data_IF_563924485139
#
_entry.id   IF_563924485139
#
_cell.length_a   1.000
_cell.length_b   1.000
_cell.length_c   1.000
_cell.angle_alpha   90.00
_cell.angle_beta   90.00
_cell.angle_gamma   90.00
#
_symmetry.space_group_name_H-M   'P 1'
#
loop_
_entity.id
_entity.type
_entity.pdbx_description
1 polymer ?
#
# COMPACT_ATOMS: atom_id res chain seq x y z
N UNK A 1 -7.23 25.99 20.34
CA UNK A 1 -7.25 24.73 21.01
C UNK A 1 -8.26 24.30 20.18
N UNK A 2 -8.83 23.10 19.52
CA UNK A 2 -10.15 22.50 19.52
C UNK A 2 -10.14 21.74 20.36
N UNK A 3 -11.49 21.38 21.16
CA UNK A 3 -11.98 20.77 22.33
C UNK A 3 -12.36 19.99 21.71
N UNK A 4 -11.85 18.67 22.24
CA UNK A 4 -12.51 17.10 21.89
C UNK A 4 -13.42 16.36 22.83
N UNK A 5 -14.27 15.46 23.16
CA UNK A 5 -14.97 14.66 24.13
C UNK A 5 -15.44 13.71 23.51
N UNK A 6 -15.43 13.51 22.14
CA UNK A 6 -15.75 12.36 21.60
C UNK A 6 -14.47 11.08 22.15
N UNK A 7 -14.93 10.06 22.20
CA UNK A 7 -14.32 8.78 22.36
C UNK A 7 -13.58 7.61 21.48
N UNK A 8 -12.99 7.06 21.48
CA UNK A 8 -12.78 6.59 20.03
C UNK A 8 -13.84 5.32 20.33
N UNK A 9 -14.16 5.23 18.66
CA UNK A 9 -15.15 4.34 18.08
C UNK A 9 -14.35 2.92 17.79
N UNK A 10 -14.98 1.47 18.50
CA UNK A 10 -14.38 0.48 18.10
C UNK A 10 -15.69 -0.21 17.03
N UNK A 11 -15.20 -0.75 16.18
CA UNK A 11 -15.84 -1.55 15.23
C UNK A 11 -15.94 -2.75 14.56
N UNK A 12 -14.63 -3.94 14.95
CA UNK A 12 -14.75 -5.45 15.22
C UNK A 12 -13.41 -5.51 15.66
N UNK A 13 -13.33 -6.92 16.28
CA UNK A 13 -12.36 -7.51 16.99
C UNK A 13 -11.52 -8.27 15.37
N UNK A 14 -10.70 -9.03 15.56
CA UNK A 14 -10.04 -9.53 14.59
C UNK A 14 -9.24 -10.58 15.93
N UNK A 15 -9.65 -11.93 16.01
CA UNK A 15 -8.62 -12.64 16.36
C UNK A 15 -7.42 -13.63 15.37
N UNK A 16 -6.00 -13.98 15.48
CA UNK A 16 -5.05 -14.71 14.71
C UNK A 16 -4.65 -15.64 14.79
N UNK A 17 -4.99 -17.03 14.79
CA UNK A 17 -3.57 -17.89 15.15
C UNK A 17 -2.10 -18.09 14.61
N UNK A 18 -1.25 -18.01 15.32
CA UNK A 18 -0.34 -17.75 14.91
C UNK A 18 1.10 -18.46 14.78
N UNK A 19 0.23 -19.73 15.16
CA UNK A 19 1.26 -21.05 15.16
C UNK A 19 0.10 -22.28 14.55
N UNK A 20 1.20 -23.14 13.65
CA UNK A 20 0.29 -24.27 12.97
C UNK A 20 -0.58 -25.50 13.66
N UNK A 21 -0.55 -25.23 15.50
CA UNK A 21 -1.43 -25.65 16.14
C UNK A 21 -2.33 -24.44 17.06
N UNK A 22 -2.16 -23.62 16.19
CA UNK A 22 -3.26 -22.64 16.71
C UNK A 22 -5.07 -22.55 16.07
N UNK A 23 -5.52 -22.48 16.88
CA UNK A 23 -7.07 -21.98 16.43
C UNK A 23 -7.89 -20.72 16.92
N UNK A 24 -8.91 -20.76 15.77
CA UNK A 24 -9.83 -19.66 16.58
C UNK A 24 -11.46 -20.01 15.89
N UNK A 25 -11.97 -20.43 17.02
CA UNK A 25 -13.01 -20.54 16.75
C UNK A 25 -13.45 -22.05 16.13
N UNK A 26 -11.96 -23.27 16.22
CA UNK A 26 -12.16 -24.30 15.41
C UNK A 26 -11.00 -24.12 13.83
N UNK A 27 -11.01 -23.18 13.51
CA UNK A 27 -10.62 -22.80 12.57
C UNK A 27 -9.11 -22.27 12.42
N UNK A 28 -8.30 -22.58 11.62
CA UNK A 28 -6.85 -22.13 11.33
C UNK A 28 -6.33 -20.81 10.69
N UNK A 29 -7.63 -19.93 10.44
CA UNK A 29 -7.18 -18.84 10.05
C UNK A 29 -7.83 -17.89 10.59
N UNK A 30 -7.76 -16.41 10.09
CA UNK A 30 -8.01 -15.61 11.40
C UNK A 30 -9.65 -15.33 11.01
N UNK A 31 -10.83 -14.97 12.05
CA UNK A 31 -11.58 -14.68 12.77
C UNK A 31 -12.29 -13.55 12.76
N UNK A 32 -13.23 -12.79 12.39
CA UNK A 32 -13.86 -11.79 12.72
C UNK A 32 -14.89 -11.59 13.75
N UNK A 33 -14.91 -10.56 14.80
CA UNK A 33 -16.03 -10.70 15.37
C UNK A 33 -16.50 -9.35 15.27
N UNK A 34 -18.16 -9.23 14.95
CA UNK A 34 -18.75 -8.07 15.57
C UNK A 34 -19.00 -7.42 16.48
N UNK A 35 -19.26 -6.36 16.63
CA UNK A 35 -18.58 -5.72 18.27
C UNK A 35 -19.97 -5.01 17.73
N UNK A 36 -20.74 -4.97 18.74
CA UNK A 36 -22.13 -3.64 18.73
C UNK A 36 -21.96 -2.98 20.20
N UNK A 37 -22.18 -1.26 20.00
CA UNK A 37 -22.61 -0.26 20.82
C UNK A 37 -23.57 -0.51 21.77
N UNK A 38 -23.86 -0.73 23.00
CA UNK A 38 -24.76 -0.59 24.13
C UNK A 38 -25.01 0.73 24.74
N UNK A 39 -26.00 0.69 25.84
CA UNK A 39 -25.78 1.98 26.79
C UNK A 39 -24.92 1.68 27.74
N UNK A 40 -24.38 0.16 27.98
CA UNK A 40 -23.30 -0.39 29.10
C UNK A 40 -21.82 0.05 28.43
N UNK A 41 -21.63 0.46 26.64
CA UNK A 41 -20.26 0.45 26.46
C UNK A 41 -20.43 -0.55 24.85
N UNK A 42 -19.47 -1.37 24.60
CA UNK A 42 -18.97 -2.04 23.90
C UNK A 42 -19.13 -3.94 24.05
N UNK A 43 -20.33 -4.43 23.01
CA UNK A 43 -20.35 -5.63 23.21
C UNK A 43 -19.70 -6.32 22.08
N UNK A 44 -19.04 -7.39 22.28
CA UNK A 44 -19.79 -8.77 20.81
C UNK A 44 -20.98 -9.03 20.59
N UNK A 45 -21.41 -9.02 19.39
CA UNK A 45 -22.22 -9.70 19.51
C UNK A 45 -22.76 -11.03 19.62
N UNK A 46 -21.80 -11.72 19.76
CA UNK A 46 -21.63 -13.14 20.11
C UNK A 46 -21.85 -13.01 21.49
N UNK A 47 -22.69 -13.48 22.07
CA UNK A 47 -23.23 -13.59 23.69
C UNK A 47 -22.11 -15.01 24.60
N UNK A 48 -21.17 -15.71 23.74
CA UNK A 48 -20.83 -16.59 24.69
C UNK A 48 -19.00 -16.33 24.27
N UNK A 49 -18.28 -16.95 25.32
CA UNK A 49 -16.97 -17.10 25.13
C UNK A 49 -16.57 -17.44 23.93
N UNK A 50 -15.42 -17.16 23.04
CA UNK A 50 -14.83 -17.25 21.81
C UNK A 50 -13.52 -18.71 22.19
N UNK A 51 -13.95 -19.73 21.81
CA UNK A 51 -12.80 -20.73 21.60
C UNK A 51 -11.51 -20.29 20.88
N UNK A 52 -10.55 -20.89 21.76
CA UNK A 52 -8.95 -20.34 20.85
C UNK A 52 -8.25 -21.37 21.37
N UNK A 53 -7.05 -21.93 20.75
CA UNK A 53 -5.97 -22.65 21.24
C UNK A 53 -4.65 -22.32 21.02
N UNK A 54 -3.79 -22.78 21.09
CA UNK A 54 -2.35 -22.17 20.91
C UNK A 54 -1.94 -20.88 20.83
N UNK A 55 -1.07 -20.60 20.09
CA UNK A 55 -0.75 -19.06 19.79
C UNK A 55 -1.59 -18.20 18.90
N UNK A 56 -1.90 -17.37 19.83
CA UNK A 56 -2.60 -16.45 19.19
C UNK A 56 -2.52 -14.56 19.31
N UNK A 57 -2.99 -14.06 18.40
CA UNK A 57 -2.42 -12.75 18.22
C UNK A 57 -4.34 -11.98 18.50
N UNK A 58 -4.40 -10.96 18.91
CA UNK A 58 -6.01 -10.13 18.78
C UNK A 58 -5.48 -8.67 17.89
N UNK A 59 -6.38 -8.28 17.34
CA UNK A 59 -6.87 -7.37 16.71
C UNK A 59 -7.68 -6.64 16.63
N UNK A 60 -7.69 -5.10 16.32
CA UNK A 60 -9.09 -4.31 17.16
C UNK A 60 -9.26 -3.20 15.68
N UNK A 61 -10.28 -3.37 14.92
CA UNK A 61 -10.67 -2.12 14.23
C UNK A 61 -11.25 -0.60 15.05
N UNK A 62 -10.20 0.25 15.09
CA UNK A 62 -10.85 1.50 16.07
C UNK A 62 -10.52 2.77 14.88
N UNK A 63 -11.05 3.48 15.43
CA UNK A 63 -10.48 5.05 14.86
C UNK A 63 -11.36 6.01 15.83
N UNK A 64 -10.92 7.39 15.62
CA UNK A 64 -11.50 8.38 16.27
C UNK A 64 -11.83 9.28 15.20
N UNK A 65 -12.64 10.63 15.90
CA UNK A 65 -13.33 11.61 15.21
C UNK A 65 -13.52 12.91 16.56
N UNK A 66 -12.86 13.32 16.09
CA UNK A 66 -13.14 14.99 16.41
C UNK A 66 -14.36 15.76 16.83
N UNK A 67 -14.91 16.70 17.65
CA UNK A 67 -16.13 17.67 17.94
C UNK A 67 -16.72 17.96 16.19
N UNK A 68 -17.29 17.96 15.67
CA UNK A 68 -17.77 18.95 14.78
C UNK A 68 -17.13 18.55 13.22
N UNK A 69 -16.62 17.13 12.99
CA UNK A 69 -16.23 16.69 11.89
C UNK A 69 -16.54 15.45 11.94
N UNK A 70 -16.47 14.65 10.41
CA UNK A 70 -17.07 13.73 10.09
C UNK A 70 -15.79 13.16 9.80
N UNK A 71 -14.71 13.77 9.66
CA UNK A 71 -13.67 13.16 9.54
C UNK A 71 -12.80 11.84 10.30
N UNK A 72 -12.43 10.68 10.17
CA UNK A 72 -11.95 9.88 10.91
C UNK A 72 -10.11 10.05 10.93
N UNK A 73 -9.84 9.91 12.22
CA UNK A 73 -8.68 9.88 12.69
C UNK A 73 -8.17 8.38 13.08
N UNK A 74 -6.96 8.47 13.44
CA UNK A 74 -6.28 7.30 14.17
C UNK A 74 -6.52 7.79 15.25
N UNK A 75 -6.37 6.35 16.70
CA UNK A 75 -6.12 6.15 17.42
C UNK A 75 -5.10 6.81 18.17
N UNK A 76 -4.77 6.79 19.41
CA UNK A 76 -3.51 7.60 20.04
C UNK A 76 -3.17 6.52 20.86
N UNK A 77 -3.75 6.01 21.67
CA UNK A 77 -2.52 4.83 22.68
C UNK A 77 -4.16 3.39 22.01
N UNK A 78 -3.35 2.72 22.50
CA UNK A 78 -3.76 1.57 22.70
C UNK A 78 -3.20 0.40 24.16
N UNK A 79 -4.13 0.04 24.54
CA UNK A 79 -3.59 -1.30 25.80
C UNK A 79 -4.27 -2.37 25.87
N UNK A 80 -3.78 -3.58 25.77
CA UNK A 80 -4.52 -4.69 25.86
C UNK A 80 -3.96 -5.65 27.04
N UNK A 81 -4.62 -6.16 27.78
CA UNK A 81 -4.46 -7.04 29.16
C UNK A 81 -5.31 -7.97 28.93
N UNK A 82 -4.85 -9.13 29.59
CA UNK A 82 -5.30 -10.67 29.88
C UNK A 82 -5.48 -11.18 30.96
N UNK A 83 -6.38 -11.13 31.50
CA UNK A 83 -6.78 -11.25 33.13
C UNK A 83 -5.66 -10.39 33.87
N UNK A 84 -6.10 -9.22 33.75
CA UNK A 84 -5.64 -7.83 34.02
C UNK A 84 -4.31 -7.80 34.10
N UNK A 85 -3.63 -8.27 33.56
CA UNK A 85 -2.10 -8.36 33.02
C UNK A 85 -2.13 -7.59 31.71
N UNK A 86 -1.27 -6.39 31.88
CA UNK A 86 -0.87 -5.97 29.94
C UNK A 86 0.16 -6.45 29.84
N UNK A 87 -0.45 -7.07 28.51
CA UNK A 87 0.31 -7.88 27.42
C UNK A 87 1.02 -6.87 26.87
N UNK A 88 0.11 -5.78 25.87
CA UNK A 88 0.49 -4.71 24.77
C UNK A 88 0.30 -3.38 24.77
N UNK A 89 0.80 -2.46 24.72
CA UNK A 89 0.66 -1.15 24.39
C UNK A 89 1.24 -0.44 23.64
N UNK A 90 0.81 1.12 22.96
CA UNK A 90 1.71 1.61 22.71
C UNK A 90 1.09 2.74 22.10
N UNK A 91 1.59 4.25 22.22
CA UNK A 91 1.37 5.28 22.68
C UNK A 91 1.88 5.93 21.15
N UNK A 92 0.70 6.81 20.30
CA UNK A 92 1.60 7.82 18.95
C UNK A 92 2.02 8.71 19.40
N UNK A 93 3.46 8.87 19.76
CA UNK A 93 4.47 9.99 19.73
C UNK A 93 4.92 10.25 18.06
N UNK A 94 5.95 11.00 18.20
CA UNK A 94 6.41 11.75 16.94
C UNK A 94 7.28 10.42 16.20
N UNK A 95 6.63 9.93 14.84
CA UNK A 95 7.50 8.70 14.19
C UNK A 95 8.01 9.64 13.15
N UNK A 96 9.29 9.23 12.60
CA UNK A 96 10.10 9.98 11.55
C UNK A 96 10.20 9.20 10.19
N UNK A 97 9.90 9.79 9.50
CA UNK A 97 9.12 9.55 7.72
C UNK A 97 9.98 8.21 7.47
N UNK A 98 11.38 7.78 7.95
CA UNK A 98 12.00 6.96 7.72
C UNK A 98 11.35 5.92 8.42
N UNK A 99 10.48 5.91 9.13
CA UNK A 99 9.89 4.36 9.86
C UNK A 99 8.19 4.27 9.56
N UNK A 100 7.71 5.28 8.95
CA UNK A 100 6.50 5.14 8.33
C UNK A 100 6.19 3.92 7.84
N UNK A 101 6.77 3.66 7.18
CA UNK A 101 6.65 2.10 6.50
C UNK A 101 6.50 0.94 7.52
N UNK A 102 7.10 1.05 8.88
CA UNK A 102 6.72 -0.03 9.94
C UNK A 102 5.51 -0.11 10.33
N UNK A 103 4.49 1.08 10.16
CA UNK A 103 3.26 1.28 10.45
C UNK A 103 2.14 -0.02 9.71
N UNK A 104 3.33 -0.55 8.05
CA UNK A 104 2.21 -1.93 7.36
C UNK A 104 2.40 -3.13 8.17
N UNK A 105 3.64 -3.54 9.22
CA UNK A 105 3.75 -4.46 10.15
C UNK A 105 2.24 -3.95 11.36
N UNK A 106 2.15 -2.75 11.83
CA UNK A 106 1.43 -2.92 13.68
C UNK A 106 -0.25 -2.71 12.52
N UNK A 107 -0.34 -2.69 11.24
CA UNK A 107 -1.43 -3.00 10.87
C UNK A 107 -1.76 -4.33 10.30
N UNK A 108 -3.28 -4.68 10.14
CA UNK A 108 -3.15 -5.89 9.15
C UNK A 108 -3.15 -5.07 7.44
N UNK A 109 -2.20 -5.19 7.03
CA UNK A 109 -1.52 -4.72 5.64
C UNK A 109 -2.77 -5.43 4.64
N UNK A 110 -3.19 -6.92 4.77
CA UNK A 110 -4.32 -7.70 3.77
C UNK A 110 -5.74 -6.83 4.26
N UNK A 111 -6.06 -6.50 5.14
CA UNK A 111 -6.98 -6.10 5.68
C UNK A 111 -7.52 -4.86 5.41
N UNK A 112 -6.15 -3.91 5.30
CA UNK A 112 -6.43 -2.22 5.19
C UNK A 112 -6.28 -2.36 3.54
N UNK A 113 -5.98 -3.13 2.78
CA UNK A 113 -5.75 -2.83 1.33
C UNK A 113 -7.20 -3.94 0.51
N UNK A 114 -7.78 -4.94 1.48
CA UNK A 114 -8.74 -5.01 1.19
C UNK A 114 -10.20 -4.32 1.17
N UNK A 115 -9.76 -3.61 2.48
CA UNK A 115 -11.32 -3.12 2.68
C UNK A 115 -11.05 -1.22 2.63
N UNK A 116 -9.89 -1.03 2.69
CA UNK A 116 -9.42 0.51 2.98
C UNK A 116 -9.52 0.93 4.22
N UNK A 117 -9.62 0.35 5.08
CA UNK A 117 -9.86 0.09 6.46
C UNK A 117 -8.61 -0.04 7.69
N UNK A 118 -8.27 0.40 8.34
CA UNK A 118 -7.44 0.15 9.25
C UNK A 118 -7.90 -0.73 10.16
N UNK A 119 -7.50 -1.83 11.21
CA UNK A 119 -7.06 -2.73 12.07
C UNK A 119 -5.83 -2.77 12.45
N UNK A 120 -5.69 -2.52 13.65
CA UNK A 120 -4.34 -2.49 14.24
C UNK A 120 -4.62 -3.96 15.13
N UNK A 121 -2.72 -4.89 14.55
CA UNK A 121 -2.57 -5.68 15.05
C UNK A 121 -1.99 -5.58 16.75
N UNK A 122 -2.21 -6.12 17.30
CA UNK A 122 -1.90 -6.06 19.16
C UNK A 122 -0.84 -7.50 19.43
N UNK A 123 0.20 -7.41 18.39
CA UNK A 123 1.50 -8.03 18.83
C UNK A 123 2.53 -7.65 17.69
N UNK A 124 3.94 -7.98 18.11
CA UNK A 124 4.84 -7.36 17.36
C UNK A 124 5.82 -8.56 16.70
N UNK A 125 5.75 -8.18 15.32
CA UNK A 125 6.24 -8.66 14.20
C UNK A 125 7.73 -8.51 14.54
N UNK A 126 8.36 -9.44 14.09
CA UNK A 126 10.08 -9.63 14.48
C UNK A 126 10.91 -8.75 13.77
N UNK A 127 10.08 -8.09 12.70
CA UNK A 127 11.13 -7.27 11.53
C UNK A 127 10.26 -6.00 12.15
N UNK A 128 9.68 -5.66 12.57
CA UNK A 128 9.14 -4.50 13.13
C UNK A 128 9.89 -3.86 14.00
N UNK A 129 10.53 -2.42 14.10
CA UNK A 129 11.00 -1.63 14.64
C UNK A 129 10.70 0.02 14.95
N UNK A 130 9.42 0.10 14.67
CA UNK A 130 8.47 0.97 14.87
C UNK A 130 8.93 1.37 16.21
N UNK A 131 9.42 3.08 16.75
CA UNK A 131 9.49 2.90 18.27
C UNK A 131 8.31 3.55 18.48
N UNK A 132 6.70 2.96 19.18
CA UNK A 132 5.70 3.82 19.87
C UNK A 132 5.11 2.50 21.03
N UNK A 133 6.29 1.62 21.08
CA UNK A 133 5.56 0.42 22.03
C UNK A 133 6.23 0.76 23.41
N UNK A 134 5.02 1.01 24.20
CA UNK A 134 5.73 0.99 25.81
C UNK A 134 5.54 -0.12 26.60
N UNK A 135 4.91 -1.25 25.88
CA UNK A 135 4.90 -2.44 26.97
C UNK A 135 4.53 -3.43 25.99
N UNK A 136 5.43 -4.40 26.23
CA UNK A 136 4.93 -5.53 25.13
C UNK A 136 5.71 -7.23 25.94
N UNK A 137 4.89 -8.08 26.09
CA UNK A 137 5.56 -9.45 26.87
C UNK A 137 5.21 -10.09 26.15
N UNK A 138 6.29 -11.39 25.58
CA UNK A 138 5.65 -12.46 24.27
C UNK A 138 5.57 -11.70 23.64
N UNK A 139 6.05 -10.57 22.39
CA UNK A 139 5.65 -9.88 21.37
C UNK A 139 4.34 -10.22 21.63
N UNK A 140 3.63 -9.43 22.53
CA UNK A 140 1.51 -9.09 23.10
C UNK A 140 1.14 -10.45 22.40
N UNK A 141 1.69 -11.24 22.34
CA UNK A 141 0.90 -12.71 22.04
C UNK A 141 0.36 -13.41 22.97
N UNK A 142 -0.92 -13.93 22.91
CA UNK A 142 -1.61 -15.26 23.80
C UNK A 142 -1.41 -16.59 23.51
N UNK A 143 -0.85 -17.49 24.64
CA UNK A 143 -0.70 -18.50 24.55
C UNK A 143 -2.00 -19.29 25.25
N UNK A 144 -2.90 -20.02 24.47
CA UNK A 144 -4.38 -20.22 24.77
C UNK A 144 -4.33 -22.07 25.00
N UNK A 145 -3.10 -22.39 25.94
CA UNK A 145 -3.08 -23.96 25.81
C UNK A 145 -3.48 -24.49 27.62
N UNK A 146 -3.85 -23.16 28.09
CA UNK A 146 -3.89 -23.66 29.45
C UNK A 146 -5.58 -24.01 30.22
N UNK A 147 -6.20 -24.18 29.23
CA UNK A 147 -8.08 -24.86 29.31
C UNK A 147 -8.78 -23.95 29.71
N UNK A 148 -8.40 -22.85 30.59
CA UNK A 148 -8.86 -21.97 31.27
C UNK A 148 -9.75 -21.11 30.06
N UNK A 149 -10.61 -20.19 31.40
CA UNK A 149 -11.28 -19.00 30.66
C UNK A 149 -10.84 -17.77 30.93
N UNK A 150 -10.26 -16.99 30.18
CA UNK A 150 -9.66 -15.81 30.02
C UNK A 150 -10.51 -14.55 29.82
N UNK A 151 -10.47 -12.89 30.89
CA UNK A 151 -10.90 -12.22 30.30
C UNK A 151 -10.01 -10.97 29.27
N UNK A 152 -10.16 -10.75 28.25
CA UNK A 152 -9.60 -9.70 27.56
C UNK A 152 -9.98 -8.33 27.46
N UNK A 153 -9.05 -7.40 27.62
CA UNK A 153 -9.75 -6.09 28.14
C UNK A 153 -8.94 -4.77 27.08
N UNK A 154 -9.38 -4.23 26.33
CA UNK A 154 -8.86 -3.22 25.35
C UNK A 154 -8.95 -1.72 26.30
N UNK A 155 -8.27 -0.99 26.22
CA UNK A 155 -8.32 0.45 26.58
C UNK A 155 -7.59 1.24 25.32
N UNK A 156 -8.12 2.07 24.73
CA UNK A 156 -8.30 2.78 23.65
C UNK A 156 -8.53 4.54 24.13
N UNK A 157 -7.58 5.42 23.84
CA UNK A 157 -7.47 6.60 23.83
C UNK A 157 -7.27 7.46 22.65
N UNK A 158 -7.61 9.03 22.59
CA UNK A 158 -7.47 9.48 21.64
C UNK A 158 -6.23 10.63 22.06
N UNK A 159 -5.92 11.49 21.69
CA UNK A 159 -4.91 12.51 22.40
C UNK A 159 -5.29 13.46 23.18
N UNK A 160 -6.56 13.50 23.60
CA UNK A 160 -6.85 14.18 24.67
C UNK A 160 -7.64 13.68 25.79
N UNK A 161 -7.33 12.81 25.70
CA UNK A 161 -7.34 11.19 26.69
C UNK A 161 -8.72 10.69 27.28
N UNK A 162 -9.78 11.17 25.98
CA UNK A 162 -10.95 10.75 25.57
C UNK A 162 -10.52 8.91 25.59
N UNK A 163 -10.93 7.97 26.16
CA UNK A 163 -11.20 6.61 26.61
C UNK A 163 -12.61 6.04 26.35
N UNK A 164 -11.91 4.74 25.55
CA UNK A 164 -12.98 3.59 25.16
C UNK A 164 -12.50 2.33 25.82
N UNK A 165 -13.27 1.81 26.81
CA UNK A 165 -13.10 0.36 26.96
C UNK A 165 -13.92 -0.66 26.36
N UNK A 166 -12.94 -1.37 26.11
CA UNK A 166 -14.22 -2.87 25.58
C UNK A 166 -13.45 -4.39 26.43
N UNK A 167 -14.77 -5.06 26.70
CA UNK A 167 -13.85 -6.25 27.48
C UNK A 167 -14.59 -7.65 26.45
N UNK A 168 -14.10 -8.75 26.63
CA UNK A 168 -14.44 -10.03 26.13
C UNK A 168 -13.81 -11.23 26.64
N UNK A 169 -14.57 -12.35 26.67
CA UNK A 169 -13.77 -13.86 26.89
C UNK A 169 -13.41 -14.26 26.12
N UNK A 170 -12.90 -15.56 26.49
CA UNK A 170 -11.70 -16.50 25.32
C UNK A 170 -11.89 -17.49 26.00
N UNK A 171 -12.10 -18.65 25.61
CA UNK A 171 -11.88 -19.93 26.38
C UNK A 171 -11.01 -20.53 25.66
N UNK A 172 -9.58 -20.76 26.74
CA UNK A 172 -8.40 -21.98 25.72
C UNK A 172 -9.37 -23.47 25.63
N UNK A 173 -9.21 -23.75 24.59
CA UNK A 173 -9.94 -25.20 24.03
C UNK A 173 -8.91 -26.21 23.15
N UNK A 174 -8.23 -27.14 23.95
CA UNK A 174 -7.86 -28.10 23.02
C UNK A 174 -8.13 -28.84 21.71
N UNK A 175 -7.84 -28.22 20.44
CA UNK A 175 -8.54 -29.08 19.23
C UNK A 175 -7.62 -29.38 18.56
N UNK A 176 -7.73 -31.15 18.26
CA UNK A 176 -6.98 -31.38 17.14
C UNK A 176 -7.21 -30.96 15.69
N UNK A 177 -6.41 -30.49 15.75
CA UNK A 177 -6.06 -29.31 13.97
C UNK A 177 -4.54 -30.22 13.14
N UNK A 178 -5.27 -30.17 12.00
CA UNK A 178 -4.29 -30.92 11.24
C UNK A 178 -3.60 -29.42 10.62
N UNK A 179 -2.11 -30.00 11.05
CA UNK A 179 -1.09 -28.72 10.45
C UNK A 179 -1.44 -28.13 9.21
N UNK A 180 -1.29 -27.17 9.13
CA UNK A 180 -1.10 -26.47 7.50
C UNK A 180 0.09 -27.20 6.48
N UNK A 181 -0.41 -27.27 5.68
CA UNK A 181 0.94 -27.80 5.06
C UNK A 181 1.80 -26.55 4.16
N UNK A 182 2.72 -26.21 4.14
CA UNK A 182 3.05 -25.29 3.39
C UNK A 182 4.39 -25.54 2.57
N UNK A 183 3.79 -25.09 1.57
CA UNK A 183 4.18 -25.70 -0.01
C UNK A 183 5.12 -24.44 -1.11
N UNK A 184 5.32 -23.47 0.12
CA UNK A 184 6.04 -22.43 -0.60
C UNK A 184 7.43 -22.78 -0.17
N UNK A 185 8.75 -21.60 -0.94
CA UNK A 185 9.42 -21.39 -0.36
C UNK A 185 10.21 -20.52 0.96
N UNK A 186 10.29 -20.98 2.08
CA UNK A 186 10.02 -20.65 3.31
C UNK A 186 11.65 -19.26 3.17
N UNK A 187 10.74 -17.82 3.00
CA UNK A 187 11.74 -16.54 3.05
C UNK A 187 11.79 -16.88 4.15
N UNK A 188 12.96 -15.86 4.99
CA UNK A 188 13.47 -15.44 5.97
C UNK A 188 13.54 -13.83 6.12
N UNK A 189 12.88 -13.34 7.34
CA UNK A 189 12.84 -12.29 6.93
C UNK A 189 14.30 -11.25 7.72
N UNK A 190 15.04 -12.11 8.14
CA UNK A 190 16.32 -11.56 8.89
C UNK A 190 17.56 -11.70 7.87
N UNK A 191 17.31 -12.43 6.66
CA UNK A 191 18.43 -13.21 5.38
C UNK A 191 17.87 -12.04 4.24
N UNK A 192 19.38 -12.57 3.04
CA UNK A 192 18.40 -12.44 1.66
C UNK A 192 18.07 -13.48 1.53
N UNK A 193 16.96 -13.45 0.62
CA UNK A 193 16.04 -14.73 0.25
C UNK A 193 16.19 -14.61 -1.98
N UNK A 194 16.04 -15.18 -2.11
CA UNK A 194 16.33 -15.22 -3.63
C UNK A 194 15.14 -16.39 -4.05
N UNK A 195 14.50 -16.14 -5.72
CA UNK A 195 14.32 -16.96 -7.12
C UNK A 195 15.30 -16.84 -7.79
N UNK A 196 15.63 -18.12 -8.49
CA UNK A 196 16.69 -18.38 -9.44
C UNK A 196 16.11 -19.39 -10.21
N UNK A 197 15.40 -18.95 -11.53
CA UNK A 197 15.38 -19.69 -12.97
C UNK A 197 15.50 -19.09 -13.78
N UNK A 198 15.58 -19.69 -14.92
CA UNK A 198 15.56 -19.69 -16.35
C UNK A 198 15.19 -17.99 -16.93
N UNK A 199 14.23 -18.04 -16.83
CA UNK A 199 13.55 -16.76 -16.95
C UNK A 199 13.41 -15.49 -16.00
N UNK A 200 13.79 -15.93 -14.53
CA UNK A 200 13.73 -14.62 -13.84
C UNK A 200 15.17 -15.17 -12.69
N UNK A 201 15.31 -13.25 -12.12
CA UNK A 201 16.00 -13.64 -10.97
C UNK A 201 15.49 -12.48 -10.13
N UNK A 202 15.43 -13.08 -8.95
CA UNK A 202 14.12 -11.96 -7.56
C UNK A 202 14.91 -12.02 -6.88
N UNK A 203 16.03 -11.10 -6.29
CA UNK A 203 16.58 -10.72 -5.25
C UNK A 203 15.45 -9.71 -3.98
N UNK A 204 15.59 -10.80 -2.56
CA UNK A 204 14.89 -9.93 -1.56
C UNK A 204 15.99 -10.02 -0.62
N UNK A 205 16.52 -8.33 -0.61
CA UNK A 205 17.28 -8.16 0.75
C UNK A 205 16.73 -8.68 1.94
N UNK A 206 17.67 -8.63 3.12
CA UNK A 206 17.14 -8.90 4.51
C UNK A 206 16.68 -7.71 5.04
N UNK A 207 15.16 -8.14 5.62
CA UNK A 207 14.51 -7.34 6.24
C UNK A 207 13.40 -6.23 4.71
N UNK A 208 13.44 -7.06 3.92
CA UNK A 208 12.48 -6.85 2.89
C UNK A 208 10.39 -6.83 3.55
N UNK A 209 11.46 -8.31 4.80
CA UNK A 209 9.28 -8.77 5.18
C UNK A 209 9.46 -8.36 6.67
N UNK A 210 8.58 -8.05 7.19
CA UNK A 210 8.28 -8.42 8.54
C UNK A 210 8.23 -9.26 9.53
N UNK A 211 8.48 -10.38 8.83
CA UNK A 211 8.05 -11.69 9.86
C UNK A 211 8.33 -13.28 8.41
N UNK A 212 8.80 -14.10 9.06
CA UNK A 212 9.13 -15.72 7.93
C UNK A 212 7.84 -15.51 6.64
N UNK A 213 8.02 -15.60 5.48
CA UNK A 213 7.27 -16.12 4.19
C UNK A 213 7.07 -17.23 4.02
N UNK A 214 6.15 -17.98 3.68
CA UNK A 214 5.29 -19.54 3.34
C UNK A 214 5.64 -19.03 1.63
N UNK A 215 7.00 -18.39 0.87
CA UNK A 215 6.42 -17.92 -0.56
C UNK A 215 6.64 -18.53 -1.98
N UNK A 216 5.03 -18.17 -2.14
CA UNK A 216 4.55 -19.09 -3.33
C UNK A 216 4.97 -18.36 -5.01
N UNK A 217 5.71 -18.97 -5.46
CA UNK A 217 6.36 -18.82 -6.66
C UNK A 217 6.16 -19.46 -7.84
N UNK A 218 5.88 -19.19 -9.28
CA UNK A 218 4.86 -20.03 -9.98
C UNK A 218 5.05 -18.93 -11.66
N UNK A 219 6.12 -20.46 -12.37
CA UNK A 219 6.01 -19.43 -13.56
C UNK A 219 4.55 -19.99 -14.12
N UNK A 220 3.91 -19.01 -15.84
CA UNK A 220 2.68 -19.60 -15.88
C UNK A 220 3.14 -19.09 -17.30
N UNK A 221 1.97 -19.48 -18.46
CA UNK A 221 2.60 -19.50 -19.62
C UNK A 221 2.19 -18.05 -20.06
N UNK A 222 3.18 -16.99 -21.38
CA UNK A 222 3.27 -16.15 -22.02
C UNK A 222 1.60 -15.79 -22.15
N UNK A 223 1.20 -14.33 -21.82
CA UNK A 223 0.04 -13.60 -21.66
C UNK A 223 0.02 -12.81 -23.19
N UNK A 224 -0.51 -12.84 -24.29
CA UNK A 224 -0.72 -12.02 -25.82
C UNK A 224 -0.49 -10.91 -24.88
N UNK A 225 0.93 -10.39 -26.08
CA UNK A 225 1.14 -8.89 -25.34
C UNK A 225 2.25 -8.71 -24.85
N UNK A 226 2.38 -10.01 -24.26
CA UNK A 226 3.81 -9.85 -23.35
C UNK A 226 5.28 -10.20 -23.76
N UNK A 227 6.15 -9.91 -23.50
CA UNK A 227 7.72 -10.67 -24.00
C UNK A 227 8.13 -11.42 -22.97
N UNK A 228 7.76 -12.28 -21.70
CA UNK A 228 8.08 -12.87 -21.13
C UNK A 228 6.82 -13.95 -20.35
N UNK A 229 6.68 -15.33 -19.91
CA UNK A 229 6.13 -15.79 -19.10
C UNK A 229 5.26 -14.65 -18.14
N UNK A 230 4.53 -14.95 -17.30
CA UNK A 230 4.09 -14.45 -16.42
C UNK A 230 4.88 -15.50 -15.18
N UNK A 231 5.22 -14.68 -14.36
CA UNK A 231 5.88 -14.66 -13.26
C UNK A 231 5.05 -14.37 -11.46
N UNK A 232 4.47 -15.47 -11.37
CA UNK A 232 3.57 -15.04 -9.56
C UNK A 232 4.97 -14.84 -8.83
N UNK A 233 4.72 -14.00 -8.16
CA UNK A 233 5.90 -13.71 -7.11
C UNK A 233 5.05 -13.34 -5.56
N UNK A 234 4.86 -14.07 -4.66
CA UNK A 234 3.95 -14.71 -4.01
C UNK A 234 2.40 -13.54 -4.43
N UNK A 235 2.01 -12.97 -3.39
CA UNK A 235 0.73 -12.52 -3.47
C UNK A 235 1.02 -10.87 -2.92
N UNK A 236 0.22 -9.84 -3.42
CA UNK A 236 0.46 -8.17 -3.19
C UNK A 236 -0.44 -7.74 -2.21
N UNK A 237 -0.63 -9.00 -1.41
CA UNK A 237 -1.15 -8.70 0.63
C UNK A 237 0.14 -8.53 1.57
N UNK A 238 1.24 -9.16 1.12
CA UNK A 238 2.05 -9.53 1.65
C UNK A 238 3.16 -8.01 1.49
N UNK A 239 3.10 -7.20 2.71
CA UNK A 239 3.63 -6.08 2.24
C UNK A 239 5.13 -6.38 2.45
N UNK A 240 5.88 -5.40 1.38
CA UNK A 240 7.66 -4.92 1.45
C UNK A 240 8.01 -3.78 2.02
N UNK A 241 8.54 -3.48 3.03
CA UNK A 241 9.39 -3.04 3.84
C UNK A 241 10.21 -2.19 2.71
N UNK A 242 11.18 -3.23 1.78
CA UNK A 242 12.37 -2.46 1.16
C UNK A 242 11.96 -3.09 0.19
N UNK A 243 12.33 -2.28 -1.36
CA UNK A 243 11.97 -2.50 -2.38
C UNK A 243 13.13 -3.93 -3.11
N UNK A 244 12.46 -4.90 -3.65
CA UNK A 244 13.36 -5.67 -3.96
C UNK A 244 13.93 -6.04 -5.49
N UNK A 245 15.16 -6.19 -5.91
CA UNK A 245 15.16 -6.50 -7.46
C UNK A 245 14.76 -7.31 -8.32
N UNK A 246 14.15 -7.05 -9.26
CA UNK A 246 13.89 -8.26 -10.13
C UNK A 246 14.13 -8.23 -11.69
N UNK A 247 14.20 -9.29 -11.75
CA UNK A 247 15.01 -9.41 -13.21
C UNK A 247 14.53 -10.27 -14.07
N UNK A 248 14.09 -10.39 -15.39
CA UNK A 248 12.88 -10.86 -16.64
C UNK A 248 13.69 -10.89 -17.74
N UNK A 249 13.87 -12.15 -18.17
CA UNK A 249 14.37 -12.43 -19.39
C UNK A 249 13.24 -12.09 -20.58
N UNK A 250 13.95 -11.36 -21.40
CA UNK A 250 13.04 -11.43 -22.67
C UNK A 250 12.79 -12.70 -23.66
N UNK A 251 11.81 -12.55 -24.11
CA UNK A 251 11.57 -13.56 -25.28
C UNK A 251 10.73 -13.34 -26.43
N UNK A 252 11.35 -13.54 -27.18
CA UNK A 252 10.93 -12.67 -28.46
C UNK A 252 10.67 -11.20 -29.08
N UNK A 253 11.53 -10.89 -28.03
CA UNK A 253 11.49 -9.02 -28.48
C UNK A 253 12.19 -8.18 -28.99
N UNK A 254 11.55 -7.74 -30.45
CA UNK A 254 12.35 -7.38 -31.32
C UNK A 254 13.48 -6.32 -31.07
N UNK A 255 14.43 -5.65 -31.89
CA UNK A 255 15.15 -5.39 -31.28
C UNK A 255 14.89 -3.52 -31.63
N UNK A 256 14.14 -3.57 -32.19
CA UNK A 256 12.95 -1.96 -32.08
C UNK A 256 12.45 -1.46 -31.07
N UNK A 257 12.17 -2.79 -29.96
CA UNK A 257 11.27 -2.40 -28.97
C UNK A 257 12.36 -2.51 -27.39
N UNK A 258 13.23 -3.01 -27.64
CA UNK A 258 14.14 -3.01 -26.59
C UNK A 258 14.47 -1.90 -25.49
N UNK A 259 14.20 -0.63 -26.20
CA UNK A 259 14.30 0.64 -25.28
C UNK A 259 12.80 0.50 -24.79
N UNK A 260 11.82 0.11 -25.30
CA UNK A 260 10.19 0.12 -24.90
C UNK A 260 9.84 -0.47 -23.83
N UNK A 261 11.10 -1.52 -23.57
CA UNK A 261 10.32 -2.81 -22.73
C UNK A 261 10.45 -2.77 -21.20
N UNK A 262 9.64 -2.87 -20.26
CA UNK A 262 9.54 -2.76 -18.58
C UNK A 262 8.93 -4.02 -17.75
N UNK A 263 9.54 -4.37 -16.96
CA UNK A 263 9.00 -5.16 -16.07
C UNK A 263 7.21 -4.78 -15.54
N UNK A 264 6.46 -5.16 -16.05
CA UNK A 264 5.20 -4.63 -15.53
C UNK A 264 4.46 -5.71 -14.58
N UNK A 265 3.73 -5.40 -13.47
CA UNK A 265 2.81 -5.99 -12.72
C UNK A 265 1.28 -5.89 -13.22
N UNK A 266 0.81 -7.30 -13.30
CA UNK A 266 -0.17 -7.66 -14.12
C UNK A 266 -1.22 -8.08 -13.48
N UNK A 267 -2.76 -8.00 -13.69
CA UNK A 267 -3.85 -9.35 -13.69
C UNK A 267 -3.36 -10.14 -14.40
N UNK A 268 -3.23 -11.49 -13.79
CA UNK A 268 -3.12 -12.83 -14.65
C UNK A 268 -4.06 -13.44 -15.74
N UNK A 269 -5.50 -12.93 -15.28
CA UNK A 269 -6.62 -13.44 -16.30
C UNK A 269 -6.44 -12.39 -17.18
N UNK A 270 -7.08 -10.85 -16.96
CA UNK A 270 -7.15 -10.08 -18.02
C UNK A 270 -5.34 -9.65 -18.58
N UNK A 271 -4.33 -9.54 -18.16
CA UNK A 271 -3.56 -8.95 -18.93
C UNK A 271 -3.38 -7.36 -18.10
N UNK A 272 -4.58 -6.96 -17.79
CA UNK A 272 -4.22 -5.26 -17.08
C UNK A 272 -3.10 -4.88 -16.57
N UNK A 273 -2.31 -4.37 -16.87
CA UNK A 273 -1.20 -3.71 -16.34
C UNK A 273 -1.46 -2.42 -15.07
N UNK A 274 -1.08 -2.63 -13.72
CA UNK A 274 -1.29 -2.14 -12.89
C UNK A 274 -0.12 -0.78 -12.38
N UNK A 275 1.07 -0.81 -12.76
CA UNK A 275 2.37 -0.27 -12.53
C UNK A 275 3.37 -0.99 -13.58
N UNK A 276 4.42 -0.51 -14.21
CA UNK A 276 5.53 -0.44 -14.82
C UNK A 276 7.07 0.05 -14.12
N UNK A 277 8.15 -0.83 -14.54
CA UNK A 277 9.38 0.12 -14.28
C UNK A 277 10.33 -0.57 -15.12
N UNK A 278 11.60 -0.32 -14.61
CA UNK A 278 12.58 -1.35 -15.40
C UNK A 278 13.05 -0.81 -16.64
N UNK A 279 14.78 -1.31 -16.84
CA UNK A 279 15.29 -0.90 -17.79
C UNK A 279 15.90 -2.35 -18.76
N UNK A 280 15.72 -2.24 -20.07
CA UNK A 280 16.35 -3.42 -20.98
C UNK A 280 18.27 -3.48 -20.52
N UNK A 281 18.60 -4.87 -20.30
CA UNK A 281 19.91 -4.75 -20.63
C UNK A 281 20.33 -5.62 -21.07
N UNK A 282 21.17 -6.50 -22.40
CA UNK A 282 21.56 -7.52 -22.60
C UNK A 282 20.66 -8.60 -22.54
N UNK A 283 19.25 -9.11 -23.37
CA UNK A 283 18.38 -9.36 -23.06
C UNK A 283 17.49 -9.55 -22.00
N UNK A 284 17.71 -8.59 -20.57
CA UNK A 284 16.82 -8.92 -19.67
C UNK A 284 16.41 -7.72 -19.35
N UNK A 285 15.33 -7.68 -18.22
CA UNK A 285 14.65 -6.56 -18.04
C UNK A 285 15.16 -6.20 -16.80
N UNK A 286 15.43 -5.21 -15.89
CA UNK A 286 15.71 -5.44 -14.32
C UNK A 286 15.00 -3.73 -13.94
N UNK A 287 14.11 -4.18 -12.72
CA UNK A 287 14.11 -3.24 -12.14
C UNK A 287 13.56 -3.63 -10.31
N UNK A 288 13.67 -2.35 -9.49
CA UNK A 288 13.00 -3.19 -8.54
C UNK A 288 11.79 -2.70 -8.15
N UNK A 289 11.08 -3.87 -7.56
CA UNK A 289 9.77 -3.63 -7.12
C UNK A 289 9.05 -3.63 -5.88
N UNK A 290 8.18 -2.59 -5.36
CA UNK A 290 7.92 -2.44 -4.23
C UNK A 290 5.86 -3.44 -4.09
N UNK A 291 5.84 -4.10 -4.70
CA UNK A 291 4.77 -4.63 -4.59
C UNK A 291 4.84 -6.28 -5.04
N UNK A 292 4.37 -7.52 -4.33
CA UNK A 292 4.19 -8.08 -4.54
C UNK A 292 3.16 -8.95 -5.63
N UNK A 293 2.79 -9.98 -6.58
CA UNK A 293 1.71 -10.45 -7.50
C UNK A 293 2.46 -11.42 -8.39
N UNK A 294 2.04 -10.67 -9.88
CA UNK A 294 2.34 -11.68 -11.09
C UNK A 294 3.08 -9.98 -11.64
N UNK A 295 4.02 -10.82 -12.47
CA UNK A 295 4.77 -9.78 -13.34
C UNK A 295 5.19 -10.61 -14.57
N UNK A 296 5.28 -9.61 -15.83
CA UNK A 296 5.71 -10.09 -17.15
C UNK A 296 6.36 -8.48 -17.91
N UNK A 297 6.78 -9.02 -18.91
CA UNK A 297 7.66 -8.35 -19.77
C UNK A 297 6.26 -7.60 -20.94
N UNK A 298 6.16 -6.15 -20.65
CA UNK A 298 5.30 -5.18 -21.54
C UNK A 298 6.13 -3.96 -22.51
N UNK A 299 6.02 -3.45 -23.42
CA UNK A 299 6.06 -2.53 -24.16
C UNK A 299 5.46 -1.23 -23.77
N UNK A 300 6.06 -0.07 -23.86
CA UNK A 300 5.43 1.31 -23.79
C UNK A 300 5.75 2.20 -25.58
N UNK A 301 4.62 1.96 -25.99
CA UNK A 301 5.20 2.38 -27.52
C UNK A 301 4.07 3.51 -27.32
N UNK A 302 3.41 4.29 -26.62
CA UNK A 302 2.36 4.81 -26.49
C UNK A 302 2.53 6.16 -26.19
N UNK A 303 2.48 7.24 -27.14
CA UNK A 303 3.06 8.83 -26.37
C UNK A 303 2.00 9.36 -25.44
N UNK A 304 2.57 10.16 -24.27
CA UNK A 304 1.48 10.79 -23.65
C UNK A 304 0.81 11.91 -24.15
N UNK A 305 -0.65 12.02 -23.15
CA UNK A 305 -1.86 12.03 -23.94
C UNK A 305 -1.41 13.61 -23.19
N UNK A 306 -1.98 15.23 -23.98
CA UNK A 306 -2.26 16.48 -23.76
C UNK A 306 -3.43 16.51 -24.37
N UNK A 307 -4.29 17.01 -23.02
CA UNK A 307 -5.59 17.72 -22.71
C UNK A 307 -5.62 19.06 -22.65
N UNK A 308 -5.58 20.44 -23.55
CA UNK A 308 -5.64 21.46 -23.30
C UNK A 308 -7.45 21.70 -22.25
N UNK A 309 -7.24 21.90 -20.87
CA UNK A 309 -7.73 22.49 -20.56
C UNK A 309 -8.65 24.19 -19.77
N UNK A 310 -8.36 24.62 -20.58
CA UNK A 310 -8.29 26.02 -20.72
C UNK A 310 -7.64 26.61 -22.25
N UNK A 311 -8.01 26.01 -22.83
CA UNK A 311 -7.44 25.99 -24.47
C UNK A 311 -7.54 27.87 -24.98
N UNK A 312 -6.16 28.30 -25.38
CA UNK A 312 -5.65 30.00 -25.48
C UNK A 312 -7.05 30.72 -26.19
N UNK A 313 -7.42 29.62 -27.27
CA UNK A 313 -8.05 29.75 -28.19
C UNK A 313 -9.85 30.24 -28.43
N UNK A 314 -10.45 29.68 -27.00
CA UNK A 314 -11.52 30.02 -26.70
C UNK A 314 -11.49 31.62 -25.60
N UNK A 315 -13.06 31.94 -26.23
CA UNK A 315 -12.63 33.71 -26.18
C UNK A 315 -13.10 33.98 -24.37
N UNK A 316 -13.65 32.79 -23.61
CA UNK A 316 -13.42 32.67 -22.16
C UNK A 316 -12.68 31.74 -21.49
N UNK A 317 -11.50 32.19 -20.94
CA UNK A 317 -11.14 30.68 -20.49
C UNK A 317 -11.68 31.41 -18.74
N UNK A 318 -11.77 30.71 -17.88
CA UNK A 318 -11.52 30.89 -16.48
C UNK A 318 -10.98 31.96 -15.46
N UNK A 319 -9.48 31.56 -16.06
CA UNK A 319 -8.61 32.35 -15.86
C UNK A 319 -7.65 32.54 -16.59
N UNK A 320 -7.61 33.79 -17.56
CA UNK A 320 -7.09 34.47 -18.79
C UNK A 320 -5.59 34.91 -18.47
N UNK A 321 -5.10 34.27 -17.38
CA UNK A 321 -3.65 34.33 -16.79
C UNK A 321 -2.71 33.03 -16.95
N UNK A 322 -3.79 32.24 -17.03
CA UNK A 322 -3.01 30.82 -16.68
C UNK A 322 -3.41 29.93 -17.90
N UNK A 323 -2.65 29.32 -18.89
CA UNK A 323 -2.58 28.20 -19.51
C UNK A 323 -2.26 26.80 -19.08
N UNK A 324 -3.62 25.98 -18.50
CA UNK A 324 -3.40 24.62 -18.28
C UNK A 324 -3.70 23.45 -19.01
N UNK A 325 -2.99 22.59 -19.01
CA UNK A 325 -3.23 20.82 -19.60
C UNK A 325 -3.15 20.25 -18.58
N UNK A 326 -4.28 19.02 -19.07
CA UNK A 326 -4.01 18.06 -18.47
C UNK A 326 -2.94 17.11 -19.01
N UNK A 327 -2.06 16.19 -18.25
CA UNK A 327 -0.83 15.59 -18.84
C UNK A 327 -1.14 14.19 -18.51
N UNK A 328 -0.86 13.02 -19.32
CA UNK A 328 -1.02 11.47 -18.51
C UNK A 328 -0.28 10.71 -19.58
N UNK A 329 0.39 9.75 -18.96
CA UNK A 329 0.62 8.74 -19.63
C UNK A 329 -0.12 6.97 -19.36
N UNK A 330 0.00 5.83 -19.83
CA UNK A 330 -0.62 4.98 -19.85
C UNK A 330 -0.12 3.87 -19.17
N UNK A 331 1.54 4.05 -19.07
CA UNK A 331 2.49 3.05 -18.87
C UNK A 331 3.82 3.25 -17.97
N UNK A 332 4.66 4.35 -18.44
CA UNK A 332 5.86 4.50 -18.41
C UNK A 332 5.90 5.44 -17.63
N UNK A 333 4.99 6.53 -17.27
CA UNK A 333 4.78 7.68 -16.94
C UNK A 333 5.67 9.16 -17.73
N UNK A 334 5.21 10.80 -17.33
CA UNK A 334 5.75 11.64 -17.58
C UNK A 334 7.52 11.68 -17.10
N UNK A 335 8.13 11.61 -18.09
CA UNK A 335 9.92 12.07 -18.04
C UNK A 335 9.82 13.46 -18.32
N UNK A 336 9.95 14.52 -18.96
CA UNK A 336 9.83 15.56 -19.17
C UNK A 336 9.35 16.10 -19.98
N UNK A 337 9.60 17.68 -19.78
CA UNK A 337 8.02 18.08 -21.21
C UNK A 337 9.00 19.83 -20.97
N UNK A 338 8.46 20.01 -22.45
CA UNK A 338 9.11 21.53 -22.60
C UNK A 338 8.06 22.37 -23.72
N UNK A 339 7.93 23.40 -22.71
CA UNK A 339 7.01 24.52 -23.30
C UNK A 339 7.64 25.77 -24.15
N UNK A 340 7.29 26.46 -25.08
CA UNK A 340 8.22 27.47 -25.27
C UNK A 340 6.67 28.52 -25.98
N UNK A 341 6.42 29.94 -26.09
CA UNK A 341 5.81 30.46 -27.06
C UNK A 341 6.52 31.63 -28.12
N UNK A 342 6.06 31.49 -29.26
CA UNK A 342 7.11 31.83 -30.06
C UNK A 342 8.16 31.69 -29.96
N UNK A 343 8.53 30.43 -30.13
CA UNK A 343 10.13 30.29 -30.17
C UNK A 343 10.65 30.13 -28.78
N UNK A 344 10.20 30.80 -27.57
CA UNK A 344 11.08 31.30 -26.74
C UNK A 344 10.88 30.13 -25.70
N UNK A 345 11.16 29.41 -24.81
CA UNK A 345 11.12 28.70 -23.54
C UNK A 345 10.30 29.31 -22.62
N UNK A 346 9.42 28.60 -22.10
CA UNK A 346 8.29 29.36 -20.87
C UNK A 346 8.44 28.36 -19.78
N UNK A 347 8.32 28.93 -18.70
CA UNK A 347 8.17 27.88 -17.61
C UNK A 347 6.76 26.98 -17.47
N UNK A 348 6.89 25.78 -17.35
CA UNK A 348 5.47 25.01 -16.63
C UNK A 348 5.60 24.49 -15.67
N UNK A 349 4.63 24.63 -14.87
CA UNK A 349 4.72 23.91 -13.48
C UNK A 349 4.06 22.82 -13.61
N UNK A 350 4.61 21.67 -13.17
CA UNK A 350 3.78 20.18 -12.95
C UNK A 350 3.71 19.68 -11.92
N UNK A 351 2.08 19.73 -11.37
CA UNK A 351 1.22 19.44 -10.18
C UNK A 351 1.13 17.69 -10.42
N UNK A 352 1.97 16.52 -10.47
CA UNK A 352 2.38 15.45 -10.06
C UNK A 352 1.02 14.76 -9.65
N UNK A 353 0.19 15.31 -8.54
CA UNK A 353 -0.71 14.70 -7.76
C UNK A 353 -1.94 14.61 -8.93
N UNK A 354 -2.69 15.82 -9.59
CA UNK A 354 -3.50 16.06 -10.52
C UNK A 354 -3.40 16.08 -11.95
N UNK A 355 -2.15 15.38 -12.27
CA UNK A 355 -1.23 15.26 -13.70
C UNK A 355 -1.28 16.94 -14.55
N UNK A 356 -1.19 18.31 -13.81
CA UNK A 356 -1.25 19.40 -14.05
C UNK A 356 0.04 19.75 -14.81
N UNK A 357 -0.03 20.16 -16.07
CA UNK A 357 0.75 21.73 -16.04
C UNK A 357 -0.10 22.53 -16.47
N UNK A 358 0.90 23.73 -15.64
CA UNK A 358 0.11 25.26 -15.86
C UNK A 358 1.24 26.16 -16.18
N UNK A 359 0.64 26.78 -16.97
CA UNK A 359 2.00 28.09 -17.27
C UNK A 359 1.20 29.92 -17.27
N UNK A 360 2.00 30.06 -16.38
CA UNK A 360 1.21 31.80 -15.48
C UNK A 360 1.72 33.01 -16.34
N UNK A 361 1.35 33.51 -17.32
CA UNK A 361 1.85 34.68 -17.71
C UNK A 361 2.46 35.76 -16.97
N UNK A 362 3.77 35.98 -16.88
CA UNK A 362 4.37 36.96 -16.28
C UNK A 362 4.29 38.59 -17.23
N UNK A 363 3.12 39.58 -16.71
CA UNK A 363 3.00 40.32 -17.31
C UNK A 363 4.38 41.59 -17.18
N UNK A 364 5.45 41.07 -16.67
CA UNK A 364 6.67 42.31 -17.12
C UNK A 364 7.13 41.99 -18.41
N UNK A 365 7.21 40.26 -18.57
CA UNK A 365 7.99 39.72 -19.61
C UNK A 365 7.39 38.83 -20.66
N UNK A 366 5.71 39.32 -20.73
CA UNK A 366 5.14 38.41 -21.80
C UNK A 366 4.44 40.05 -22.60
N UNK A 367 4.92 39.75 -24.14
CA UNK A 367 3.92 41.04 -24.93
C UNK A 367 2.79 40.62 -25.39
N UNK A 368 1.94 41.43 -24.80
CA UNK A 368 0.45 41.15 -24.77
C UNK A 368 0.27 42.46 -26.10
N UNK A 369 -1.27 41.94 -26.42
CA UNK A 369 -1.57 42.34 -27.82
C UNK A 369 -1.24 42.04 -28.99
N UNK A 370 -0.86 40.65 -29.04
CA UNK A 370 -0.68 40.08 -30.34
C UNK A 370 -1.11 38.68 -30.47
N UNK A 371 -1.09 38.31 -31.95
CA UNK A 371 -0.91 36.11 -31.67
C UNK A 371 0.35 35.87 -31.52
N UNK A 372 0.07 34.59 -30.67
CA UNK A 372 1.14 33.76 -30.66
C UNK A 372 1.41 32.57 -30.90
N UNK A 373 2.26 31.97 -30.67
CA UNK A 373 2.22 30.55 -31.12
C UNK A 373 3.16 29.53 -29.78
N UNK A 374 2.25 28.74 -29.02
CA UNK A 374 2.22 28.22 -28.24
C UNK A 374 2.86 26.49 -28.81
N UNK A 375 3.46 25.93 -28.18
CA UNK A 375 4.09 24.62 -28.46
C UNK A 375 4.37 23.82 -27.26
N UNK A 376 3.78 22.68 -27.09
CA UNK A 376 4.04 21.89 -25.24
C UNK A 376 5.05 20.74 -26.26
N UNK A 377 5.74 20.19 -25.76
CA UNK A 377 6.33 18.63 -26.21
C UNK A 377 6.19 17.75 -24.29
N UNK A 378 5.92 16.69 -24.62
CA UNK A 378 5.86 16.44 -23.95
C UNK A 378 5.97 14.51 -23.80
N UNK A 379 7.04 13.89 -23.06
CA UNK A 379 7.57 12.75 -23.77
C UNK A 379 7.84 12.10 -22.06
N UNK A 380 7.78 10.63 -22.47
CA UNK A 380 7.53 9.56 -21.26
C UNK A 380 8.85 8.69 -21.28
N UNK A 381 9.23 8.29 -19.83
CA UNK A 381 10.45 7.48 -19.71
C UNK A 381 11.12 6.18 -20.12
N UNK A 382 9.92 6.16 -21.80
CA UNK A 382 10.38 5.30 -22.77
C UNK A 382 10.73 5.85 -24.00
N UNK A 383 10.98 7.66 -23.90
CA UNK A 383 11.12 8.31 -25.03
C UNK A 383 9.75 8.45 -26.17
N UNK A 384 8.70 7.98 -25.97
CA UNK A 384 7.70 8.17 -26.94
C UNK A 384 7.37 9.77 -26.44
N UNK A 385 7.31 10.49 -27.50
CA UNK A 385 7.10 11.96 -27.25
C UNK A 385 5.69 12.43 -28.05
N UNK A 386 5.05 13.30 -27.25
CA UNK A 386 3.31 14.15 -28.10
C UNK A 386 4.03 15.46 -27.99
N UNK A 387 3.46 15.87 -28.60
CA UNK A 387 3.42 17.80 -29.39
C UNK A 387 2.41 18.55 -29.71
N UNK A 388 1.48 19.38 -28.39
CA UNK A 388 0.88 20.14 -28.54
C UNK A 388 1.16 21.46 -28.76
N UNK A 389 0.16 22.18 -30.24
CA UNK A 389 0.56 23.25 -31.04
C UNK A 389 -0.77 24.00 -31.22
N UNK A 390 -0.74 25.39 -30.73
CA UNK A 390 -1.66 25.94 -30.61
C UNK A 390 -1.22 28.07 -30.98
N UNK A 391 -2.53 28.39 -31.81
CA UNK A 391 -2.17 30.03 -32.01
C UNK A 391 -3.27 30.22 -31.19
N UNK A 392 -2.76 31.76 -30.55
CA UNK A 392 -3.63 32.24 -29.40
C UNK A 392 -3.62 33.81 -29.18
N UNK A 393 -4.27 34.48 -29.13
CA UNK A 393 -3.98 35.80 -29.00
C UNK A 393 -4.19 36.17 -27.50
N UNK A 394 -3.21 37.00 -27.13
CA UNK A 394 -2.89 37.46 -25.75
C UNK A 394 -2.70 38.56 -25.50
#
# INVERSE_FOLDING_TARGET
PVSDKLKPIIQSLMIYPLSDKASVAGRQVQQKFDIVRTTSGYQLKVNKPIDVSGEIGFGIQAFDRMDGTANRCGIFSLKLSVDNQLIYSFTLGEVPVTDTKYVNSQMDYAYAMKTGQRLYKTWLEPGNRLNIYDHIVKHGTFDASDGKLHNVKYEIADVYGNTTIFSFKVQSKEVKITPVSHTGKKFRYNHHNEIRDDGIRFSVPEGAFYTDVDFQYMRKPALAKFYSPVYQLHNALTPLHIACNLKIKAENLPESLQSKVMLAQIDPVSGKIYSATGKYDNGWVEGNIRVLGHYALAVDTNAPKIIPLNPADKKTPADPNVIKFKVTDDLSGIDHFRGTIDGNWVLFEYDLKNNLLSYTFDKKRFNFGKNHQLILEVTDFKGNTNTYKSNFFK
#
